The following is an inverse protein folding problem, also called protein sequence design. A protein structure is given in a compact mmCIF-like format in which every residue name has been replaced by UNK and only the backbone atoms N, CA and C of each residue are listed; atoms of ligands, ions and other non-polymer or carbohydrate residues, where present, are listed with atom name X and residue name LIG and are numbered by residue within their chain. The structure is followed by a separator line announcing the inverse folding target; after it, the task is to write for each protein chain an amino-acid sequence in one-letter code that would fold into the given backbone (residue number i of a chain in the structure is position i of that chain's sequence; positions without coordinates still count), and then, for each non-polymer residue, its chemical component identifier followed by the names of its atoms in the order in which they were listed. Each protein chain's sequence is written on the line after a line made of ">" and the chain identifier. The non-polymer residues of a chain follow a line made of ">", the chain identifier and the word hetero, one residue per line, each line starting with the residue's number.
data_IF_140163756000
#
_entry.id   IF_140163756000
#
_cell.length_a   1.000
_cell.length_b   1.000
_cell.length_c   1.000
_cell.angle_alpha   90.00
_cell.angle_beta   90.00
_cell.angle_gamma   90.00
#
_symmetry.space_group_name_H-M   'P 1'
#
loop_
_entity.id
_entity.type
_entity.pdbx_description
1 polymer ?
#
# COMPACT_ATOMS: atom_id res chain seq x y z
N UNK A 1 -3.45 -9.14 -12.99
CA UNK A 1 -4.56 -7.94 -12.89
C UNK A 1 -6.21 -7.82 -11.80
N UNK A 2 -6.08 -8.99 -10.86
CA UNK A 2 -7.48 -8.90 -10.13
C UNK A 2 -6.87 -7.67 -9.07
N UNK A 3 -8.06 -7.18 -8.49
CA UNK A 3 -8.56 -6.09 -7.70
C UNK A 3 -7.85 -7.02 -5.91
N UNK A 4 -7.43 -6.62 -5.23
CA UNK A 4 -7.15 -7.26 -4.06
C UNK A 4 -7.23 -5.80 -3.19
N UNK A 5 -7.55 -6.31 -1.74
CA UNK A 5 -8.04 -5.80 -0.49
C UNK A 5 -7.26 -5.74 0.55
N UNK A 6 -6.44 -4.80 1.16
CA UNK A 6 -6.06 -4.83 2.45
C UNK A 6 -7.22 -4.32 3.53
N UNK A 7 -7.42 -5.62 4.55
CA UNK A 7 -8.06 -5.08 5.79
C UNK A 7 -7.53 -4.69 7.15
N UNK A 8 -7.52 -3.70 7.76
CA UNK A 8 -6.30 -3.45 8.76
C UNK A 8 -7.54 -3.38 10.12
N UNK A 9 -7.19 -4.40 10.77
CA UNK A 9 -7.84 -4.09 12.38
C UNK A 9 -7.48 -3.44 13.65
N UNK A 10 -7.85 -2.36 14.13
CA UNK A 10 -7.45 -1.42 14.80
C UNK A 10 -8.09 -1.66 16.01
N UNK A 11 -7.57 -1.27 17.42
CA UNK A 11 -7.70 -0.64 18.86
C UNK A 11 -6.91 0.29 19.35
N UNK A 12 -7.93 1.28 19.56
CA UNK A 12 -7.30 2.25 20.71
C UNK A 12 -7.63 2.52 21.80
N UNK A 13 -6.90 2.29 22.66
CA UNK A 13 -6.99 2.17 24.15
C UNK A 13 -7.69 3.50 24.39
N UNK A 14 -7.05 4.45 23.58
CA UNK A 14 -7.45 6.09 24.52
C UNK A 14 -7.72 7.03 22.74
N UNK A 15 -8.35 7.85 22.46
CA UNK A 15 -8.82 8.72 21.63
C UNK A 15 -7.73 8.82 20.86
N UNK A 16 -7.15 9.30 19.27
CA UNK A 16 -5.98 9.58 18.90
C UNK A 16 -6.66 10.54 18.00
N UNK A 17 -6.19 11.42 17.94
CA UNK A 17 -6.49 12.49 17.02
C UNK A 17 -5.10 12.66 15.83
N UNK A 18 -5.53 12.95 14.48
CA UNK A 18 -4.41 13.38 13.42
C UNK A 18 -3.71 11.87 12.85
N UNK A 19 -4.77 10.96 13.01
CA UNK A 19 -3.90 9.78 12.28
C UNK A 19 -3.79 9.52 10.86
N UNK A 20 -2.67 9.44 10.68
CA UNK A 20 -2.50 9.08 9.10
C UNK A 20 -2.22 7.87 9.20
N UNK A 21 -2.62 7.20 7.92
CA UNK A 21 -2.77 5.76 7.74
C UNK A 21 -1.41 5.69 6.26
N UNK A 22 -0.68 4.65 6.09
CA UNK A 22 0.28 4.42 5.50
C UNK A 22 0.72 3.29 4.64
N UNK A 23 0.89 3.34 3.91
CA UNK A 23 1.62 2.05 3.10
C UNK A 23 3.14 2.40 2.36
N UNK A 24 3.76 1.45 2.15
CA UNK A 24 5.00 1.46 1.46
C UNK A 24 4.74 -0.10 0.62
N UNK A 25 5.14 0.18 -0.65
CA UNK A 25 5.51 -1.01 -1.52
C UNK A 25 6.78 -1.25 -1.85
N UNK A 26 7.32 -2.53 -1.18
CA UNK A 26 8.57 -3.39 -1.75
C UNK A 26 8.82 -4.17 -2.70
N UNK A 27 9.38 -4.51 -3.46
CA UNK A 27 9.84 -5.71 -4.35
C UNK A 27 11.13 -6.33 -3.48
N UNK A 28 11.13 -7.36 -3.57
CA UNK A 28 11.91 -9.10 -2.92
C UNK A 28 13.14 -8.68 -2.65
N UNK A 29 14.00 -7.55 -3.68
CA UNK A 29 15.32 -7.37 -3.69
C UNK A 29 15.42 -5.80 -2.68
N UNK A 30 14.19 -5.33 -2.10
CA UNK A 30 14.03 -4.21 -1.42
C UNK A 30 14.32 -3.24 -2.18
N UNK A 31 13.74 -3.20 -3.25
CA UNK A 31 13.68 -1.64 -4.30
C UNK A 31 12.00 -1.24 -3.74
N UNK A 32 12.12 -0.11 -3.71
CA UNK A 32 11.11 0.64 -3.25
C UNK A 32 10.20 1.19 -4.49
N UNK A 33 9.02 0.46 -4.30
CA UNK A 33 7.57 0.48 -5.70
C UNK A 33 6.67 1.67 -5.84
N UNK A 34 6.60 2.05 -4.08
CA UNK A 34 5.45 2.63 -4.04
C UNK A 34 5.18 2.40 -2.80
N UNK A 35 4.55 4.13 -2.42
CA UNK A 35 4.38 4.75 -1.20
C UNK A 35 3.03 5.78 -1.25
N UNK A 36 2.20 6.01 -0.13
CA UNK A 36 1.79 6.87 0.01
C UNK A 36 0.89 6.57 0.86
N UNK A 37 0.00 7.85 1.57
CA UNK A 37 -0.56 7.84 3.08
C UNK A 37 -1.82 8.49 2.54
N UNK A 38 -2.86 8.84 3.55
CA UNK A 38 -4.55 9.44 3.62
C UNK A 38 -3.89 10.80 3.60
N UNK A 39 -2.93 11.23 4.71
CA UNK A 39 -2.57 12.75 4.31
C UNK A 39 -2.25 13.47 2.92
N UNK A 40 -1.28 12.36 1.81
CA UNK A 40 -1.26 12.94 0.84
C UNK A 40 -2.32 12.71 -0.19
N UNK A 41 -3.32 11.64 -0.17
CA UNK A 41 -4.07 11.70 -1.24
C UNK A 41 -5.57 12.31 -0.51
N UNK A 42 -5.42 12.48 0.63
CA UNK A 42 -7.00 13.26 1.14
C UNK A 42 -6.59 14.81 2.07
N UNK A 43 -5.44 14.70 1.79
CA UNK A 43 -5.06 16.34 2.46
C UNK A 43 -5.43 16.75 3.95
N UNK A 44 -6.15 15.42 4.78
CA UNK A 44 -6.58 14.86 5.96
C UNK A 44 -6.39 13.66 6.73
N UNK A 45 -5.99 14.37 8.39
CA UNK A 45 -5.72 12.86 8.78
C UNK A 45 -7.15 12.41 9.80
N UNK A 46 -7.35 11.22 10.35
CA UNK A 46 -8.42 10.55 10.77
C UNK A 46 -8.22 10.18 12.28
N UNK A 47 -9.06 10.26 12.98
CA UNK A 47 -9.54 9.93 14.12
C UNK A 47 -9.80 8.67 14.47
N UNK A 48 -8.96 7.70 15.35
CA UNK A 48 -9.37 6.29 15.98
C UNK A 48 -9.62 6.90 17.29
N UNK A 49 -10.82 5.78 17.59
CA UNK A 49 -11.77 5.62 19.06
C UNK A 49 -11.93 4.90 19.63
N UNK A 50 -11.53 3.95 20.24
CA UNK A 50 -11.96 2.07 20.38
C UNK A 50 -11.16 1.44 19.25
N UNK A 51 -12.40 0.33 18.86
CA UNK A 51 -12.37 -0.58 17.81
C UNK A 51 -12.75 -0.69 16.59
N UNK A 52 -12.09 -0.80 15.32
CA UNK A 52 -12.60 -0.16 13.84
C UNK A 52 -11.90 -1.12 12.91
N UNK A 53 -12.11 -0.85 11.81
CA UNK A 53 -11.44 -1.19 10.34
C UNK A 53 -10.78 -0.22 9.58
N UNK A 54 -9.84 -0.91 8.94
CA UNK A 54 -9.77 0.56 7.55
C UNK A 54 -9.59 -0.78 6.43
N UNK A 55 -10.28 -0.30 5.12
CA UNK A 55 -10.09 -1.64 4.02
C UNK A 55 -9.14 -0.10 2.93
N UNK A 56 -7.57 -0.84 2.61
CA UNK A 56 -7.70 -0.49 1.46
C UNK A 56 -7.25 -1.08 0.39
N UNK A 57 -7.89 -0.63 -1.06
CA UNK A 57 -8.61 -1.33 -2.32
C UNK A 57 -7.83 -1.15 -2.98
N UNK A 58 -6.48 -1.87 -3.83
CA UNK A 58 -5.86 -1.73 -4.69
C UNK A 58 -6.68 -2.43 -5.96
N UNK A 59 -6.95 -1.68 -7.11
CA UNK A 59 -7.61 -1.90 -8.14
C UNK A 59 -6.61 -2.73 -9.20
N UNK A 60 -5.55 -2.62 -9.23
CA UNK A 60 -4.01 -2.80 -9.77
C UNK A 60 -3.12 -2.89 -9.54
N UNK A 61 -2.25 -4.01 -9.65
CA UNK A 61 -0.62 -3.12 -9.28
C UNK A 61 0.19 -3.86 -10.72
N UNK A 62 0.34 -2.45 -10.54
CA UNK A 62 0.79 -2.53 -13.05
C UNK A 62 2.90 -2.37 -12.64
N UNK A 63 2.65 -4.06 -11.91
CA UNK A 63 3.87 -4.26 -11.66
C UNK A 63 4.21 -5.39 -12.40
N UNK A 64 5.56 -5.70 -12.50
CA UNK A 64 5.83 -7.30 -13.62
C UNK A 64 5.92 -8.49 -12.72
N UNK A 65 6.00 -9.46 -12.77
CA UNK A 65 6.10 -10.66 -12.25
C UNK A 65 6.87 -10.77 -10.87
N UNK A 66 6.86 -11.16 -9.62
CA UNK A 66 7.62 -10.94 -9.13
C UNK A 66 7.12 -10.81 -7.47
N UNK A 67 7.84 -11.36 -6.34
CA UNK A 67 7.36 -11.55 -5.36
C UNK A 67 7.24 -9.89 -4.51
N UNK A 68 6.68 -8.92 -3.48
CA UNK A 68 5.95 -8.01 -3.28
C UNK A 68 5.81 -7.79 -1.70
N UNK A 69 6.60 -7.15 -1.05
CA UNK A 69 5.74 -6.31 0.55
C UNK A 69 5.24 -5.32 0.37
N UNK A 70 4.35 -5.57 1.21
CA UNK A 70 3.82 -4.10 1.71
C UNK A 70 3.71 -4.03 3.13
N UNK A 71 4.39 -2.56 3.83
CA UNK A 71 4.29 -2.42 5.26
C UNK A 71 3.67 -1.55 5.51
N UNK A 72 2.98 -1.60 6.78
CA UNK A 72 1.76 -0.42 6.88
C UNK A 72 2.17 0.25 8.07
N UNK A 73 2.01 1.74 8.22
CA UNK A 73 2.25 2.74 9.47
C UNK A 73 0.56 3.41 9.75
N UNK A 74 0.78 3.69 10.87
CA UNK A 74 -0.46 4.57 11.49
C UNK A 74 0.49 6.00 12.21
N UNK A 75 0.62 7.05 11.88
CA UNK A 75 1.57 7.92 12.11
C UNK A 75 0.45 9.68 12.27
N UNK A 76 1.02 10.09 13.16
CA UNK A 76 0.68 11.63 12.78
C UNK A 76 1.27 12.21 11.69
N UNK A 77 0.52 13.48 11.27
CA UNK A 77 1.17 13.99 10.21
C UNK A 77 2.58 14.65 10.26
N UNK A 78 3.38 14.75 11.19
CA UNK A 78 4.79 15.00 11.50
C UNK A 78 5.86 14.00 11.36
N UNK A 79 5.39 13.15 10.86
CA UNK A 79 5.80 11.34 11.06
C UNK A 79 6.08 10.75 12.16
N UNK A 80 5.32 11.13 13.30
CA UNK A 80 5.75 10.33 14.37
C UNK A 80 4.88 8.57 14.41
N UNK A 81 5.43 8.19 14.30
CA UNK A 81 4.80 6.89 14.66
C UNK A 81 3.64 6.23 15.25
N UNK A 82 3.17 5.81 15.26
CA UNK A 82 1.98 5.41 16.55
C UNK A 82 2.00 3.86 16.38
N UNK A 83 2.31 3.17 15.37
CA UNK A 83 2.26 2.53 14.57
C UNK A 83 3.12 1.98 13.45
N UNK A 84 3.58 1.12 13.26
CA UNK A 84 4.52 0.14 11.99
C UNK A 84 5.11 -1.38 12.00
N UNK A 85 4.11 -1.58 10.90
CA UNK A 85 3.92 -2.86 10.53
C UNK A 85 4.89 -3.31 8.96
N UNK A 86 6.34 -3.61 9.38
CA UNK A 86 6.97 -4.16 8.22
C UNK A 86 6.50 -4.98 7.70
N UNK A 87 6.70 -5.35 6.50
CA UNK A 87 6.20 -6.75 5.22
C UNK A 87 4.70 -7.20 6.25
N UNK A 88 3.83 -6.42 6.46
CA UNK A 88 2.33 -7.09 6.94
C UNK A 88 1.65 -7.70 6.19
N UNK A 89 1.96 -7.59 4.50
CA UNK A 89 1.62 -8.95 4.17
C UNK A 89 2.53 -8.82 2.63
N UNK A 90 2.75 -10.42 2.22
CA UNK A 90 2.97 -10.49 1.02
C UNK A 90 2.42 -10.78 -0.08
N UNK A 91 2.65 -10.12 -1.81
CA UNK A 91 1.74 -10.32 -2.90
C UNK A 91 2.56 -10.93 -4.10
N UNK A 92 1.98 -11.96 -4.69
CA UNK A 92 3.00 -12.40 -5.95
C UNK A 92 2.35 -11.56 -6.86
N UNK A 93 3.06 -11.82 -7.80
CA UNK A 93 2.31 -11.38 -9.10
C UNK A 93 2.75 -11.78 -9.99
N UNK A 94 1.98 -12.44 -10.90
CA UNK A 94 2.35 -13.32 -11.98
C UNK A 94 1.86 -12.52 -13.15
N UNK A 95 2.56 -13.30 -14.62
CA UNK A 95 1.91 -12.36 -15.94
C UNK A 95 2.36 -13.55 -16.87
N UNK A 96 1.46 -13.27 -17.64
CA UNK A 96 1.64 -14.48 -18.88
C UNK A 96 2.76 -13.76 -19.69
N UNK A 97 2.90 -12.70 -19.89
CA UNK A 97 3.99 -12.06 -20.69
C UNK A 97 5.37 -11.56 -19.88
N UNK A 98 6.15 -11.94 -20.44
CA UNK A 98 7.63 -11.92 -19.80
C UNK A 98 8.48 -10.49 -20.15
N UNK A 99 7.86 -9.70 -19.72
CA UNK A 99 8.05 -7.83 -19.91
C UNK A 99 9.36 -7.85 -18.91
N UNK A 100 9.68 -6.96 -18.71
CA UNK A 100 11.17 -6.77 -18.32
C UNK A 100 11.38 -5.42 -17.76
N UNK A 101 11.58 -5.21 -16.39
CA UNK A 101 11.45 -3.86 -15.68
C UNK A 101 10.94 -3.92 -14.34
N UNK A 102 10.44 -3.18 -13.93
CA UNK A 102 9.83 -3.08 -12.47
C UNK A 102 7.72 -2.95 -12.80
N UNK A 103 7.74 -2.19 -13.87
CA UNK A 103 6.60 -1.38 -14.14
C UNK A 103 5.67 -2.14 -15.29
N UNK A 104 4.59 -2.56 -15.28
CA UNK A 104 4.11 -2.81 -16.54
C UNK A 104 3.29 -2.25 -17.03
N UNK A 105 2.91 -1.80 -18.70
CA UNK A 105 2.20 -0.68 -18.86
C UNK A 105 1.26 -1.37 -19.96
N UNK A 106 0.48 -0.50 -19.94
CA UNK A 106 -0.91 -1.20 -21.03
C UNK A 106 -0.47 -0.48 -21.79
N UNK A 107 0.04 -1.29 -23.16
CA UNK A 107 0.13 -0.54 -25.01
C UNK A 107 -0.58 -1.16 -26.21
N UNK A 108 -0.14 -0.86 -26.79
CA UNK A 108 -0.33 -1.04 -28.09
C UNK A 108 0.46 -1.17 -29.04
N UNK A 109 0.67 -2.12 -29.65
CA UNK A 109 1.88 -2.44 -31.30
C UNK A 109 1.14 -1.90 -32.01
N UNK A 110 1.46 -1.04 -33.12
CA UNK A 110 0.59 -0.38 -34.45
C UNK A 110 1.79 -0.88 -35.14
N UNK A 111 1.76 -1.71 -36.44
CA UNK A 111 2.91 -2.21 -37.40
C UNK A 111 2.27 -1.56 -38.39
N UNK A 112 2.88 -0.87 -39.46
CA UNK A 112 2.77 -0.46 -40.65
C UNK A 112 3.50 -1.61 -41.55
#
# INVERSE_FOLDING_TARGET
>A
DQPFQIRIDYKAEKKLDDVVFGIAIYRSDQVYIYGTNTLIDYSTSNTLDGEGHIDLKIERMPVNAGEYSIDLAFHRPDGFNYDFWREACSVTIQNVKNEVGVISLSHKWDVQ
#
